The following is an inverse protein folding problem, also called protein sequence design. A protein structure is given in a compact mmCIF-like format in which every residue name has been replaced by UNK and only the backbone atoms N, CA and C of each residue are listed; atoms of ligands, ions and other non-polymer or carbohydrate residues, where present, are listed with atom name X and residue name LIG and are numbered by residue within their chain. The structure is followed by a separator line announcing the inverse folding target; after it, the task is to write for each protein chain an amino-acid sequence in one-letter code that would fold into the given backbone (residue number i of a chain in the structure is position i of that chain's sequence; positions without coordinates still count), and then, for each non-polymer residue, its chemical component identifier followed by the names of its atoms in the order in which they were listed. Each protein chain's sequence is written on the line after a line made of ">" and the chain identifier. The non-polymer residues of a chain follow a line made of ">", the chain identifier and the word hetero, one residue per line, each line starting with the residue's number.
data_IF_746987901216
#
_entry.id   IF_746987901216
#
_cell.length_a   1.000
_cell.length_b   1.000
_cell.length_c   1.000
_cell.angle_alpha   90.00
_cell.angle_beta   90.00
_cell.angle_gamma   90.00
#
_symmetry.space_group_name_H-M   'P 1'
#
loop_
_entity.id
_entity.type
_entity.pdbx_description
1 polymer ?
#
# COMPACT_ATOMS: atom_id res chain seq x y z
N UNK A 1 -13.87 28.47 25.21
CA UNK A 1 -13.65 28.65 23.90
C UNK A 1 -13.49 27.67 22.97
N UNK A 2 -13.88 26.79 21.91
CA UNK A 2 -13.85 26.17 21.08
C UNK A 2 -14.51 25.75 20.17
N UNK A 3 -14.07 26.73 19.17
CA UNK A 3 -15.42 26.55 18.03
C UNK A 3 -14.19 27.69 16.67
N UNK A 4 -13.68 28.44 17.09
CA UNK A 4 -12.78 29.03 16.02
C UNK A 4 -11.83 28.18 15.58
N UNK A 5 -10.86 27.39 16.29
CA UNK A 5 -9.49 26.70 16.24
C UNK A 5 -10.06 25.38 15.65
N UNK A 6 -11.50 24.91 15.93
CA UNK A 6 -11.40 23.47 15.30
C UNK A 6 -11.37 23.25 13.75
N UNK A 7 -11.73 24.03 12.80
CA UNK A 7 -11.81 24.09 11.34
C UNK A 7 -10.25 24.13 11.23
N UNK A 8 -9.50 24.51 11.82
CA UNK A 8 -7.96 24.76 11.39
C UNK A 8 -6.93 23.87 11.68
N UNK A 9 -7.45 23.22 13.03
CA UNK A 9 -6.70 22.06 13.27
C UNK A 9 -7.06 20.95 11.83
N UNK A 10 -7.79 20.24 11.86
CA UNK A 10 -8.29 19.56 10.67
C UNK A 10 -7.66 19.53 9.58
N UNK A 11 -7.26 20.77 9.37
CA UNK A 11 -6.24 20.83 8.13
C UNK A 11 -5.05 20.88 8.23
N UNK A 12 -4.58 21.00 9.79
CA UNK A 12 -2.61 20.01 10.38
C UNK A 12 -2.52 19.08 9.96
N UNK A 13 -3.60 18.07 9.35
CA UNK A 13 -3.21 16.63 9.27
C UNK A 13 -2.69 16.40 8.15
N UNK A 14 -2.71 17.38 7.22
CA UNK A 14 -2.34 17.44 6.15
C UNK A 14 -0.71 17.87 6.32
N UNK A 15 -0.30 18.32 7.05
CA UNK A 15 0.79 18.94 7.01
C UNK A 15 2.20 17.90 7.76
N UNK A 16 1.78 16.75 7.94
CA UNK A 16 2.34 15.98 8.42
C UNK A 16 2.38 14.54 7.61
N UNK A 17 2.39 14.57 6.80
CA UNK A 17 2.12 13.49 5.54
C UNK A 17 1.42 13.68 4.33
N UNK A 18 1.47 13.53 3.08
CA UNK A 18 0.77 13.46 1.88
C UNK A 18 0.16 11.90 1.43
N UNK A 19 0.95 11.44 1.89
CA UNK A 19 0.43 9.80 1.61
C UNK A 19 0.72 8.89 2.49
N UNK A 20 -0.68 7.99 3.25
CA UNK A 20 -0.57 7.10 4.16
C UNK A 20 0.24 5.65 3.64
N UNK A 21 1.37 5.27 3.76
CA UNK A 21 1.85 4.25 3.54
C UNK A 21 1.50 3.00 4.73
N UNK A 22 1.15 1.78 4.69
CA UNK A 22 0.89 1.41 5.58
C UNK A 22 0.71 -0.42 5.49
N UNK A 23 1.87 -1.07 6.22
CA UNK A 23 1.40 -2.67 5.90
C UNK A 23 1.31 -3.55 7.17
N UNK A 24 0.03 -4.40 7.33
CA UNK A 24 -0.64 -5.05 8.26
C UNK A 24 -0.69 -6.46 7.97
N UNK A 25 0.57 -7.06 9.27
CA UNK A 25 0.44 -8.43 8.73
C UNK A 25 -0.69 -9.95 8.65
N UNK A 26 -0.97 -10.19 7.65
CA UNK A 26 -2.01 -11.48 8.40
C UNK A 26 -1.19 -12.94 8.54
N UNK A 27 -1.91 -13.48 9.15
CA UNK A 27 -1.58 -14.63 9.84
C UNK A 27 -1.26 -15.69 8.65
N UNK A 28 -0.46 -16.59 8.96
CA UNK A 28 -0.11 -17.62 7.90
C UNK A 28 -0.74 -18.45 7.62
N UNK A 29 -1.88 -18.72 8.32
CA UNK A 29 -2.77 -20.01 7.71
C UNK A 29 -3.69 -19.29 6.71
N UNK A 30 -4.56 -20.01 5.69
CA UNK A 30 -6.02 -19.69 5.01
C UNK A 30 -6.63 -19.04 5.88
N UNK A 31 -7.16 -17.95 5.62
CA UNK A 31 -8.55 -17.29 6.03
C UNK A 31 -9.53 -17.99 5.26
N UNK A 32 -10.97 -17.86 5.99
CA UNK A 32 -12.16 -18.52 5.18
C UNK A 32 -12.92 -17.51 5.65
N UNK A 33 -14.23 -17.51 4.58
CA UNK A 33 -15.33 -16.47 4.93
C UNK A 33 -16.53 -17.22 4.61
N UNK A 34 -17.49 -17.11 5.63
CA UNK A 34 -18.41 -18.25 5.37
C UNK A 34 -18.74 -19.78 4.90
N UNK A 35 -17.00 -19.70 5.53
CA UNK A 35 -17.27 -21.48 5.45
C UNK A 35 -15.66 -22.01 3.83
N UNK A 36 -16.25 -20.52 2.93
CA UNK A 36 -15.00 -20.85 2.03
C UNK A 36 -13.65 -20.17 1.66
N UNK A 37 -13.05 -20.65 1.40
CA UNK A 37 -11.40 -20.46 1.66
C UNK A 37 -11.23 -19.09 0.74
N UNK A 38 -10.53 -18.61 1.46
CA UNK A 38 -10.63 -16.68 1.20
C UNK A 38 -9.07 -16.90 -0.22
N UNK A 39 -9.03 -16.48 -1.32
CA UNK A 39 -7.86 -16.58 -2.81
C UNK A 39 -7.17 -15.08 -2.10
N UNK A 40 -8.02 -14.32 -2.07
CA UNK A 40 -7.12 -12.71 -2.15
C UNK A 40 -7.86 -12.01 -0.87
N UNK A 41 -6.42 -10.71 -0.32
CA UNK A 41 -7.08 -10.28 0.46
C UNK A 41 -7.01 -8.98 0.19
N UNK A 42 -7.82 -7.75 0.01
CA UNK A 42 -7.63 -6.63 -0.41
C UNK A 42 -7.57 -5.52 0.73
N UNK A 43 -6.36 -5.22 1.50
CA UNK A 43 -6.10 -4.38 2.57
C UNK A 43 -7.04 -2.68 2.22
N UNK A 44 -7.55 -2.38 3.62
CA UNK A 44 -8.11 -1.38 3.45
C UNK A 44 -7.27 -0.29 4.09
N UNK A 45 -6.74 0.79 4.23
CA UNK A 45 -6.60 1.84 4.93
C UNK A 45 -7.23 3.35 4.91
N UNK A 46 -7.92 3.47 5.89
CA UNK A 46 -8.70 4.60 6.10
C UNK A 46 -8.19 5.85 5.30
N UNK A 47 -8.61 7.03 4.48
CA UNK A 47 -8.04 8.13 4.18
C UNK A 47 -8.75 9.21 4.84
N UNK A 48 -7.42 9.55 5.35
CA UNK A 48 -7.74 10.87 6.45
C UNK A 48 -8.25 12.40 5.38
N UNK A 49 -9.31 13.05 6.25
CA UNK A 49 -9.74 13.73 5.63
C UNK A 49 -8.51 14.74 5.03
N UNK A 50 -8.51 15.27 4.14
CA UNK A 50 -7.63 16.42 3.04
C UNK A 50 -6.87 15.36 2.47
N UNK A 51 -5.96 14.09 2.56
CA UNK A 51 -5.36 13.38 2.23
C UNK A 51 -6.00 13.07 0.89
N UNK A 52 -4.66 13.00 -0.56
CA UNK A 52 -4.99 12.22 -1.53
C UNK A 52 -4.61 10.76 -1.78
N UNK A 53 -4.17 10.32 -1.15
CA UNK A 53 -4.07 8.62 -1.28
C UNK A 53 -3.61 7.84 0.15
N UNK A 54 -4.01 6.94 0.45
CA UNK A 54 -3.60 5.63 1.13
C UNK A 54 -3.51 4.40 0.41
N UNK A 55 -2.03 3.87 0.80
CA UNK A 55 -1.85 2.66 0.37
C UNK A 55 -1.80 1.91 1.21
N UNK A 56 -2.46 0.52 1.45
CA UNK A 56 -2.23 -0.88 2.43
C UNK A 56 -1.66 -1.20 1.53
N UNK A 57 -0.55 -2.40 2.42
CA UNK A 57 0.07 -3.41 1.60
C UNK A 57 -0.27 -4.29 2.95
N UNK A 58 -0.51 -5.98 2.39
CA UNK A 58 -0.80 -7.16 3.27
C UNK A 58 -0.51 -8.22 2.58
N UNK A 59 0.66 -9.13 3.07
CA UNK A 59 0.91 -10.55 2.61
C UNK A 59 0.38 -11.66 3.13
N UNK A 60 -0.76 -12.32 1.61
CA UNK A 60 -1.28 -13.76 2.13
C UNK A 60 -0.90 -14.16 0.89
N UNK A 61 -0.68 -15.97 1.64
CA UNK A 61 -0.65 -17.15 0.99
C UNK A 61 0.58 -16.76 -0.09
N UNK A 62 1.47 -15.71 0.50
CA UNK A 62 2.87 -15.72 -0.41
C UNK A 62 2.87 -14.66 -1.40
N UNK A 63 1.82 -14.53 -1.48
CA UNK A 63 1.70 -12.65 -2.51
C UNK A 63 1.50 -11.69 -1.55
N UNK A 64 1.91 -10.48 -2.15
CA UNK A 64 1.56 -9.30 -1.88
C UNK A 64 0.86 -8.67 -2.47
N UNK A 65 -0.75 -8.39 -0.98
CA UNK A 65 -1.75 -7.96 -1.93
C UNK A 65 -1.47 -5.97 -1.53
N UNK A 66 -1.76 -5.33 -2.82
CA UNK A 66 -2.15 -3.98 -2.41
C UNK A 66 -3.74 -2.99 -2.43
N UNK A 67 -3.85 -2.52 -1.63
CA UNK A 67 -5.24 -1.43 -1.75
C UNK A 67 -4.76 -0.12 -1.76
N UNK A 68 -5.63 0.25 -2.67
CA UNK A 68 -5.13 2.02 -3.03
C UNK A 68 -6.81 2.72 -2.35
N UNK A 69 -6.61 3.62 -2.17
CA UNK A 69 -7.83 4.20 -1.44
C UNK A 69 -7.37 5.91 -1.75
N UNK A 70 -8.37 6.76 -2.59
CA UNK A 70 -7.91 7.96 -3.09
C UNK A 70 -8.92 9.20 -2.81
N UNK A 71 -8.73 10.07 -3.08
CA UNK A 71 -9.54 11.15 -3.01
C UNK A 71 -9.64 11.40 -4.73
N UNK A 72 -10.77 11.13 -5.39
CA UNK A 72 -11.07 10.97 -6.79
C UNK A 72 -10.81 12.48 -7.37
N UNK A 73 -11.25 13.46 -6.68
CA UNK A 73 -10.60 14.63 -7.18
C UNK A 73 -9.39 15.02 -7.23
N UNK A 74 -8.18 14.75 -6.43
CA UNK A 74 -6.46 14.69 -6.43
C UNK A 74 -5.98 13.77 -7.05
N UNK A 75 -6.77 12.11 -7.22
CA UNK A 75 -6.47 11.45 -7.74
C UNK A 75 -7.30 10.75 -8.96
N UNK A 76 -7.54 11.36 -9.99
CA UNK A 76 -8.27 10.91 -10.67
C UNK A 76 -7.99 10.05 -11.46
N UNK A 77 -6.55 9.49 -12.18
CA UNK A 77 -6.14 8.70 -12.65
C UNK A 77 -5.98 7.53 -11.64
N UNK A 78 -6.27 7.10 -11.04
CA UNK A 78 -5.94 5.69 -9.48
C UNK A 78 -5.29 4.61 -10.37
N UNK A 79 -6.52 4.27 -11.42
CA UNK A 79 -6.35 3.14 -11.57
C UNK A 79 -5.06 2.55 -13.19
N UNK A 80 -4.54 4.15 -13.40
CA UNK A 80 -2.88 3.87 -13.86
C UNK A 80 -2.25 3.95 -13.06
N UNK A 81 -1.90 4.64 -11.87
CA UNK A 81 -1.17 4.27 -10.80
C UNK A 81 -1.35 3.02 -9.98
N UNK A 82 -2.51 1.79 -9.90
CA UNK A 82 -2.74 0.68 -9.53
C UNK A 82 -1.94 -0.20 -10.57
N UNK A 83 -2.32 0.07 -12.15
CA UNK A 83 -1.15 -0.44 -12.97
C UNK A 83 0.00 -0.48 -13.03
N UNK A 84 0.63 0.91 -12.75
CA UNK A 84 2.07 0.95 -12.92
C UNK A 84 2.74 0.93 -11.69
N UNK A 85 2.12 0.58 -10.14
CA UNK A 85 2.76 -0.31 -9.00
C UNK A 85 2.82 -1.43 -9.63
N UNK A 86 1.72 -2.05 -10.13
CA UNK A 86 2.34 -3.52 -10.48
C UNK A 86 3.28 -3.99 -11.56
N UNK A 87 3.54 -3.08 -12.20
CA UNK A 87 4.85 -2.94 -14.00
C UNK A 87 6.04 -2.61 -13.06
N UNK A 88 5.87 -1.84 -12.30
CA UNK A 88 6.82 -1.19 -11.55
C UNK A 88 8.04 -2.23 -10.44
N UNK A 89 6.91 -3.04 -9.93
CA UNK A 89 7.20 -3.87 -8.98
C UNK A 89 7.88 -4.95 -9.59
N UNK A 90 7.56 -5.85 -11.14
CA UNK A 90 7.76 -6.76 -11.49
C UNK A 90 9.28 -6.28 -12.44
N UNK A 91 9.55 -4.67 -12.58
CA UNK A 91 10.89 -4.72 -13.49
C UNK A 91 11.54 -4.34 -12.36
N UNK A 92 11.64 -4.34 -10.78
CA UNK A 92 12.65 -4.18 -9.77
C UNK A 92 12.94 -5.42 -9.45
N UNK A 93 12.20 -6.48 -9.35
CA UNK A 93 12.37 -7.91 -9.27
C UNK A 93 13.42 -8.12 -10.22
N UNK A 94 12.60 -8.08 -11.53
CA UNK A 94 14.01 -8.24 -12.84
C UNK A 94 15.34 -7.87 -12.87
N UNK A 95 15.10 -6.65 -12.55
CA UNK A 95 16.49 -5.69 -12.12
C UNK A 95 17.30 -6.49 -10.93
N UNK A 96 16.56 -6.97 -9.63
CA UNK A 96 17.14 -7.58 -8.62
C UNK A 96 17.65 -8.88 -8.91
N UNK A 97 16.78 -9.94 -9.65
CA UNK A 97 17.65 -10.72 -10.18
C UNK A 97 18.62 -11.37 -11.12
N UNK A 98 19.01 -9.92 -11.55
CA UNK A 98 20.18 -10.10 -12.48
C UNK A 98 21.48 -9.40 -11.55
N UNK A 99 21.16 -8.94 -10.25
CA UNK A 99 22.17 -9.03 -9.16
C UNK A 99 21.85 -10.14 -8.49
N UNK A 100 21.07 -10.50 -7.94
CA UNK A 100 21.78 -11.15 -6.91
C UNK A 100 22.64 -12.32 -7.67
N UNK A 101 22.81 -12.64 -8.61
CA UNK A 101 23.73 -13.23 -9.32
C UNK A 101 25.28 -12.69 -8.96
N UNK A 102 25.41 -11.43 -8.93
CA UNK A 102 26.72 -10.53 -8.52
C UNK A 102 26.91 -10.83 -7.28
N UNK A 103 25.78 -10.56 -6.01
CA UNK A 103 26.17 -10.63 -4.90
C UNK A 103 26.19 -11.90 -4.42
N UNK A 104 25.76 -12.89 -4.77
CA UNK A 104 25.54 -14.35 -4.28
C UNK A 104 27.05 -15.13 -4.81
N UNK A 105 27.54 -14.71 -5.66
CA UNK A 105 28.88 -14.84 -5.82
C UNK A 105 29.87 -14.40 -5.32
N UNK A 106 29.30 -13.06 -4.71
CA UNK A 106 30.88 -12.37 -3.77
C UNK A 106 30.65 -12.98 -2.06
N UNK A 107 29.30 -13.45 -1.81
CA UNK A 107 29.15 -13.93 -0.38
C UNK A 107 29.61 -15.69 -0.19
N UNK A 108 29.82 -16.06 -1.30
CA UNK A 108 30.57 -17.61 -1.50
C UNK A 108 32.24 -17.36 -1.58
N UNK A 109 33.06 -16.37 -0.87
CA UNK A 109 34.10 -16.60 -0.97
C UNK A 109 35.03 -16.10 0.10
#
# INVERSE_FOLDING_TARGET
>A
GHRIGGPLLGQAARLWFDVLVTSVPLPGFGLRLGGDPLDAVFPLAPLAPGHSLAVAVSTYRGRVHYGLVADGAAVPDLDRLAHAVSEEVKTLITACDGRQGRFGAAARR
#
